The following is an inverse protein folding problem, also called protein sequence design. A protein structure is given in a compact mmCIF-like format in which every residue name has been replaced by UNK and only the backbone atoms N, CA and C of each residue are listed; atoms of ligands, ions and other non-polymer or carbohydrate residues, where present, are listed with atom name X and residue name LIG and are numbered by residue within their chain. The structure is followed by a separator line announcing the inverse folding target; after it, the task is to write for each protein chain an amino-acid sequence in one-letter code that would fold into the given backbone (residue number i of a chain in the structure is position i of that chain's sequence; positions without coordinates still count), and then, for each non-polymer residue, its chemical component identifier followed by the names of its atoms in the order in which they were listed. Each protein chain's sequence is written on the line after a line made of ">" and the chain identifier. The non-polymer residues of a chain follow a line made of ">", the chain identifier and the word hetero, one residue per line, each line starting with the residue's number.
data_IF_120800695419
#
_entry.id   IF_120800695419
#
_cell.length_a   1.000
_cell.length_b   1.000
_cell.length_c   1.000
_cell.angle_alpha   90.00
_cell.angle_beta   90.00
_cell.angle_gamma   90.00
#
_symmetry.space_group_name_H-M   'P 1'
#
loop_
_entity.id
_entity.type
_entity.pdbx_description
1 polymer ?
#
# COMPACT_ATOMS: atom_id res chain seq x y z
N UNK A 1 11.11 57.35 -25.08
CA UNK A 1 10.08 58.58 -25.26
C UNK A 1 9.73 58.01 -26.84
N UNK A 2 8.44 56.70 -26.75
CA UNK A 2 7.52 57.04 -28.30
C UNK A 2 6.96 55.86 -27.66
N UNK A 3 5.45 56.73 -27.84
CA UNK A 3 4.19 55.93 -27.40
C UNK A 3 3.49 55.92 -28.57
N UNK A 4 3.26 54.17 -29.57
CA UNK A 4 2.67 54.53 -30.68
C UNK A 4 1.30 54.03 -30.03
N UNK A 5 0.04 54.51 -30.46
CA UNK A 5 -1.24 54.36 -30.09
C UNK A 5 -1.94 53.69 -31.25
N UNK A 6 -2.73 52.40 -30.67
CA UNK A 6 -3.42 51.77 -31.73
C UNK A 6 -4.49 52.30 -32.05
N UNK A 7 -5.14 52.81 -33.31
CA UNK A 7 -6.64 53.33 -33.62
C UNK A 7 -6.22 53.26 -35.68
N UNK A 8 -7.38 52.63 -35.93
CA UNK A 8 -7.22 52.94 -37.20
C UNK A 8 -6.96 51.79 -38.01
N UNK A 9 -7.56 50.59 -38.53
CA UNK A 9 -8.13 50.20 -39.93
C UNK A 9 -9.01 49.13 -39.47
N UNK A 10 -10.35 49.55 -39.71
CA UNK A 10 -11.37 49.33 -40.13
C UNK A 10 -11.88 49.31 -41.82
N UNK A 11 -12.46 48.70 -42.72
CA UNK A 11 -13.25 48.72 -43.55
C UNK A 11 -13.21 47.91 -44.62
N UNK A 12 -13.93 47.39 -45.30
CA UNK A 12 -14.03 47.46 -46.90
C UNK A 12 -13.02 45.74 -46.73
N UNK A 13 -14.19 44.77 -47.17
CA UNK A 13 -15.71 43.80 -47.97
C UNK A 13 -16.59 43.40 -48.18
N UNK A 14 -17.78 43.39 -48.08
CA UNK A 14 -18.99 42.85 -48.65
C UNK A 14 -18.79 42.25 -49.82
N UNK A 15 -19.67 41.16 -50.17
CA UNK A 15 -20.55 40.59 -51.26
C UNK A 15 -19.63 39.13 -51.97
N UNK A 16 -20.02 37.97 -52.27
CA UNK A 16 -21.36 37.51 -53.07
C UNK A 16 -21.38 35.93 -52.57
N UNK A 17 -22.46 36.42 -52.86
CA UNK A 17 -23.55 35.14 -52.57
C UNK A 17 -23.89 33.64 -53.47
N UNK A 18 -24.53 32.85 -53.05
CA UNK A 18 -25.33 31.70 -54.17
C UNK A 18 -24.21 30.68 -53.85
N UNK A 19 -24.65 29.48 -53.07
CA UNK A 19 -25.66 28.74 -53.21
C UNK A 19 -25.57 27.72 -54.04
N UNK A 20 -25.46 26.40 -53.02
CA UNK A 20 -26.01 24.64 -53.37
C UNK A 20 -26.29 23.74 -52.41
N UNK A 21 -27.25 23.93 -52.04
CA UNK A 21 -27.72 22.79 -50.90
C UNK A 21 -27.01 21.51 -51.19
N UNK A 22 -26.40 20.84 -50.77
CA UNK A 22 -25.69 19.23 -50.98
C UNK A 22 -25.07 18.78 -48.98
N UNK A 23 -26.52 17.89 -48.80
CA UNK A 23 -26.39 17.70 -47.42
C UNK A 23 -24.88 16.18 -47.63
N UNK A 24 -24.01 16.60 -47.11
CA UNK A 24 -23.12 14.96 -46.79
C UNK A 24 -22.50 14.99 -45.27
N UNK A 25 -23.07 14.30 -44.16
CA UNK A 25 -22.67 13.82 -43.30
C UNK A 25 -20.91 13.20 -43.69
N UNK A 26 -20.23 13.95 -43.30
CA UNK A 26 -18.56 13.54 -43.01
C UNK A 26 -18.33 13.28 -41.30
N UNK A 27 -18.45 12.62 -41.03
CA UNK A 27 -17.25 12.61 -40.11
C UNK A 27 -15.68 12.93 -39.95
N UNK A 28 -15.57 14.43 -39.87
CA UNK A 28 -13.76 14.78 -40.02
C UNK A 28 -13.57 14.13 -38.21
N UNK A 29 -12.87 13.57 -38.40
CA UNK A 29 -12.03 12.80 -37.17
C UNK A 29 -10.91 14.11 -37.28
N UNK A 30 -10.43 14.83 -35.82
CA UNK A 30 -9.73 15.97 -35.74
C UNK A 30 -8.34 15.30 -36.01
N UNK A 31 -7.41 16.16 -36.61
CA UNK A 31 -5.68 15.90 -37.05
C UNK A 31 -5.17 15.51 -36.17
N UNK A 32 -4.51 14.90 -36.27
CA UNK A 32 -3.32 14.34 -35.42
C UNK A 32 -2.45 15.24 -34.89
N UNK A 33 -2.44 15.27 -33.61
CA UNK A 33 -1.50 16.38 -32.57
C UNK A 33 -0.36 15.85 -32.55
N UNK A 34 0.89 16.50 -33.01
CA UNK A 34 2.15 16.41 -33.24
C UNK A 34 2.52 15.42 -32.04
N UNK A 35 3.01 14.00 -32.31
CA UNK A 35 3.66 13.19 -30.95
C UNK A 35 5.08 13.71 -30.60
N UNK A 36 5.23 14.57 -29.32
CA UNK A 36 6.55 14.36 -29.17
C UNK A 36 6.61 13.21 -28.31
N UNK A 37 8.07 12.41 -28.89
CA UNK A 37 9.10 11.51 -28.35
C UNK A 37 9.10 11.82 -27.28
N UNK A 38 8.44 10.70 -26.13
CA UNK A 38 9.17 10.67 -24.81
C UNK A 38 8.29 11.39 -23.60
N UNK A 39 6.65 10.99 -24.00
CA UNK A 39 5.54 11.06 -23.48
C UNK A 39 5.16 9.66 -22.97
N UNK A 40 5.64 8.99 -21.91
CA UNK A 40 4.64 7.57 -21.61
C UNK A 40 3.55 7.70 -21.68
N UNK A 41 3.01 6.74 -22.68
CA UNK A 41 1.19 7.02 -22.98
C UNK A 41 1.21 6.47 -21.33
N UNK A 42 -0.35 7.25 -20.93
CA UNK A 42 -1.36 6.74 -20.09
C UNK A 42 -1.40 5.10 -19.83
N UNK A 43 -0.14 4.24 -19.57
CA UNK A 43 -0.99 3.10 -19.12
C UNK A 43 -2.33 2.83 -18.50
N UNK A 44 -3.33 2.07 -19.25
CA UNK A 44 -4.18 2.18 -18.64
C UNK A 44 -4.73 1.30 -17.72
N UNK A 45 -4.15 1.91 -16.49
CA UNK A 45 -4.68 0.42 -15.07
C UNK A 45 -5.30 -0.41 -15.29
N UNK A 46 -5.92 -1.07 -15.42
CA UNK A 46 -6.93 -2.03 -15.17
C UNK A 46 -7.30 -1.90 -13.95
N UNK A 47 -8.52 -1.55 -13.65
CA UNK A 47 -8.83 -1.04 -12.14
C UNK A 47 -9.45 -2.68 -12.20
N UNK A 48 -8.75 -3.91 -11.06
CA UNK A 48 -9.23 -5.14 -10.86
C UNK A 48 -10.00 -4.57 -9.41
N UNK A 49 -11.19 -4.51 -9.97
CA UNK A 49 -12.43 -4.76 -8.64
C UNK A 49 -12.19 -6.05 -8.45
N UNK A 50 -11.57 -6.50 -6.94
CA UNK A 50 -11.89 -7.73 -6.53
C UNK A 50 -13.69 -7.87 -6.64
N UNK A 51 -13.91 -8.79 -6.80
CA UNK A 51 -15.35 -9.38 -6.98
C UNK A 51 -16.03 -9.07 -5.54
N UNK A 52 -16.81 -8.78 -5.17
CA UNK A 52 -17.93 -8.69 -3.63
C UNK A 52 -17.72 -10.28 -3.18
N UNK A 53 -17.94 -11.01 -4.30
CA UNK A 53 -17.52 -12.75 -4.41
C UNK A 53 -16.71 -12.76 -3.24
N UNK A 54 -15.44 -12.36 -3.31
CA UNK A 54 -14.30 -12.47 -2.85
C UNK A 54 -13.97 -12.04 -2.07
N UNK A 55 -14.69 -10.86 -0.75
CA UNK A 55 -14.54 -10.35 0.50
C UNK A 55 -14.49 -11.18 1.60
N UNK A 56 -13.56 -11.90 2.03
CA UNK A 56 -13.54 -12.89 3.38
C UNK A 56 -14.98 -11.84 4.34
N UNK A 57 -15.49 -12.93 4.51
CA UNK A 57 -16.61 -12.29 5.95
C UNK A 57 -15.59 -12.43 7.07
N UNK A 58 -15.46 -12.01 8.55
CA UNK A 58 -15.32 -12.20 9.88
C UNK A 58 -15.76 -13.43 10.25
N UNK A 59 -16.69 -14.26 9.96
CA UNK A 59 -17.14 -15.62 10.19
C UNK A 59 -16.32 -16.24 9.70
N UNK A 60 -15.75 -16.42 8.05
CA UNK A 60 -15.20 -16.72 7.34
C UNK A 60 -13.72 -17.26 7.79
N UNK A 61 -12.92 -16.28 8.73
CA UNK A 61 -11.68 -16.60 9.61
C UNK A 61 -11.88 -17.08 10.89
N UNK A 62 -10.82 -18.83 10.57
CA UNK A 62 -11.10 -19.30 12.09
C UNK A 62 -9.67 -18.92 12.28
N UNK A 63 -8.48 -18.50 12.11
CA UNK A 63 -7.12 -17.47 12.75
C UNK A 63 -6.86 -16.28 12.14
N UNK A 64 -6.78 -15.83 13.09
CA UNK A 64 -6.25 -14.31 12.56
C UNK A 64 -4.43 -14.12 13.29
N UNK A 65 -3.99 -13.15 12.77
CA UNK A 65 -2.56 -12.99 14.01
C UNK A 65 -1.77 -11.75 13.02
N UNK A 66 -1.65 -10.80 13.95
CA UNK A 66 -0.76 -9.66 13.26
C UNK A 66 0.14 -9.61 13.33
N UNK A 67 1.02 -9.17 12.07
CA UNK A 67 2.53 -9.21 12.11
C UNK A 67 2.99 -8.06 11.51
N UNK A 68 4.20 -7.35 12.08
CA UNK A 68 5.14 -6.21 11.70
C UNK A 68 6.45 -6.31 11.34
N UNK A 69 6.59 -5.82 10.15
CA UNK A 69 7.84 -5.82 9.67
C UNK A 69 8.07 -4.38 9.40
N UNK A 70 9.65 -4.26 9.29
CA UNK A 70 10.30 -3.39 9.16
C UNK A 70 11.25 -3.93 7.47
N UNK A 71 10.53 -2.54 6.62
CA UNK A 71 10.60 -2.87 5.05
C UNK A 71 12.31 -1.39 5.35
N UNK A 72 13.12 -2.23 4.75
CA UNK A 72 14.57 -1.49 4.17
C UNK A 72 14.15 -0.54 3.05
N UNK A 73 13.90 0.43 2.60
CA UNK A 73 13.39 1.19 0.97
C UNK A 73 15.15 1.01 0.15
N UNK A 74 15.47 1.08 0.74
CA UNK A 74 17.24 1.04 0.06
C UNK A 74 17.92 -0.07 -0.33
N UNK A 75 16.93 -1.26 -0.06
CA UNK A 75 17.42 -3.05 0.08
C UNK A 75 16.68 -3.39 -1.30
N UNK A 76 17.51 -3.97 -1.94
CA UNK A 76 17.25 -5.04 -3.35
C UNK A 76 15.79 -4.30 -3.91
N UNK A 77 14.30 -5.13 -4.47
CA UNK A 77 13.23 -4.35 -4.57
C UNK A 77 12.51 -3.32 -4.17
N UNK A 78 12.91 -3.06 -2.96
CA UNK A 78 11.89 -1.86 -2.14
C UNK A 78 12.47 -0.87 -2.78
N UNK A 79 13.94 -0.66 -3.27
CA UNK A 79 14.29 0.68 -3.74
C UNK A 79 13.38 1.43 -4.77
N UNK A 80 12.21 0.87 -5.41
CA UNK A 80 11.29 1.69 -6.18
C UNK A 80 9.92 2.02 -5.53
N UNK A 81 10.20 1.62 -4.32
CA UNK A 81 9.46 3.04 -3.24
C UNK A 81 10.32 3.96 -2.81
N UNK A 82 11.48 4.14 -3.13
CA UNK A 82 12.14 5.08 -2.03
C UNK A 82 12.68 6.20 -3.61
N UNK A 83 13.43 5.64 -4.31
CA UNK A 83 13.59 6.11 -5.68
C UNK A 83 12.07 7.03 -6.57
N UNK A 84 11.84 8.55 -7.06
CA UNK A 84 13.15 9.35 -6.76
C UNK A 84 13.10 10.14 -5.33
N UNK A 85 13.91 10.38 -4.45
CA UNK A 85 14.33 10.80 -3.84
C UNK A 85 13.77 12.44 -3.24
N UNK A 86 14.06 12.93 -4.43
CA UNK A 86 13.13 14.44 -4.69
C UNK A 86 12.39 13.97 -5.79
N UNK A 87 11.15 14.40 -5.43
CA UNK A 87 9.96 14.41 -6.87
C UNK A 87 10.74 14.90 -8.36
N UNK A 88 10.23 14.48 -9.13
CA UNK A 88 10.68 14.59 -10.33
C UNK A 88 9.15 15.18 -11.67
N UNK A 89 9.19 15.99 -11.53
CA UNK A 89 7.37 16.06 -12.26
C UNK A 89 6.70 15.56 -11.38
N UNK A 90 5.33 14.50 -11.81
CA UNK A 90 4.57 13.81 -10.87
C UNK A 90 5.18 13.16 -10.18
N UNK A 91 6.55 12.13 -10.72
CA UNK A 91 6.91 11.23 -9.83
C UNK A 91 7.59 11.83 -8.63
N UNK A 92 7.50 10.95 -7.41
CA UNK A 92 7.63 11.20 -6.27
C UNK A 92 7.37 9.67 -5.47
N UNK A 93 8.34 9.55 -4.52
CA UNK A 93 8.71 8.29 -3.56
C UNK A 93 7.66 7.92 -2.94
N UNK A 94 7.57 7.03 -2.39
CA UNK A 94 6.22 6.34 -0.99
C UNK A 94 5.90 7.81 -0.30
N UNK A 95 7.08 7.71 0.57
CA UNK A 95 6.99 8.69 1.75
C UNK A 95 6.50 10.30 1.46
N UNK A 96 7.10 10.56 0.41
CA UNK A 96 6.60 12.55 -0.38
C UNK A 96 5.24 12.33 -0.49
N UNK A 97 4.53 11.11 -1.31
CA UNK A 97 2.81 10.65 -1.04
C UNK A 97 2.30 10.70 -0.31
N UNK A 98 2.63 10.04 0.71
CA UNK A 98 2.42 9.62 1.69
C UNK A 98 2.04 11.23 2.30
N UNK A 99 3.05 11.84 2.79
CA UNK A 99 3.42 13.14 3.71
C UNK A 99 2.08 14.32 2.93
N UNK A 100 2.46 13.98 1.59
CA UNK A 100 1.77 15.14 0.67
C UNK A 100 0.14 14.97 0.91
N UNK A 101 -0.52 13.91 1.15
CA UNK A 101 -1.81 13.64 1.09
C UNK A 101 -2.30 13.67 2.30
N UNK A 102 -2.01 13.55 3.51
CA UNK A 102 -1.71 14.09 4.99
C UNK A 102 -1.87 15.35 5.14
N UNK A 103 -0.64 15.95 4.43
CA UNK A 103 -0.47 17.78 4.62
C UNK A 103 -1.50 18.48 4.12
N UNK A 104 -2.23 17.78 2.70
CA UNK A 104 -3.45 18.38 2.02
C UNK A 104 -4.79 18.12 3.32
N UNK A 105 -4.76 17.54 4.11
CA UNK A 105 -6.08 16.82 4.48
C UNK A 105 -7.20 16.13 4.14
N UNK A 106 -5.95 15.13 3.01
CA UNK A 106 -7.25 14.02 2.46
C UNK A 106 -6.96 12.89 2.88
N UNK A 107 -6.28 12.44 3.51
CA UNK A 107 -6.42 11.55 4.71
C UNK A 107 -6.15 11.58 6.02
N UNK A 108 -6.57 10.85 6.71
CA UNK A 108 -6.57 10.84 8.64
C UNK A 108 -5.18 10.26 8.44
N UNK A 109 -3.99 10.79 9.69
CA UNK A 109 -2.80 10.30 10.02
C UNK A 109 -3.05 9.36 11.46
N UNK A 110 -2.36 8.78 12.20
CA UNK A 110 -2.53 8.67 13.20
C UNK A 110 -1.76 8.43 14.24
N UNK A 111 -1.91 8.50 15.65
CA UNK A 111 -0.80 8.59 16.61
C UNK A 111 0.27 7.22 16.67
N UNK A 112 2.02 7.00 16.37
CA UNK A 112 2.57 6.66 16.89
C UNK A 112 2.57 6.07 18.61
N UNK A 113 2.09 4.97 18.66
CA UNK A 113 2.03 5.07 20.34
C UNK A 113 2.44 3.67 20.51
N UNK A 114 4.19 3.91 21.38
CA UNK A 114 4.60 2.36 21.68
C UNK A 114 4.37 1.16 20.75
N UNK A 115 4.39 1.38 19.14
CA UNK A 115 4.29 0.29 17.92
C UNK A 115 2.72 -0.41 18.19
N UNK A 116 1.57 0.62 18.78
CA UNK A 116 0.31 0.04 19.07
C UNK A 116 -0.09 1.22 17.41
N UNK A 117 -1.37 0.74 17.19
CA UNK A 117 -2.05 1.61 16.13
C UNK A 117 -3.59 1.33 16.31
N UNK A 118 -3.75 2.41 16.98
CA UNK A 118 -5.10 2.95 17.03
C UNK A 118 -6.24 4.24 16.35
N UNK A 119 -6.95 3.34 15.66
CA UNK A 119 -7.36 4.17 14.41
C UNK A 119 -9.09 4.69 14.58
N UNK A 120 -8.80 5.87 15.99
CA UNK A 120 -9.81 6.17 16.46
C UNK A 120 -9.79 7.96 16.05
N UNK A 121 -10.57 8.53 16.17
CA UNK A 121 -10.24 10.00 15.99
C UNK A 121 -9.89 10.81 16.98
N UNK A 122 -10.11 10.16 18.14
CA UNK A 122 -8.90 10.97 19.03
C UNK A 122 -7.53 10.74 19.40
N UNK A 123 -7.04 9.40 18.20
CA UNK A 123 -5.82 9.68 17.97
C UNK A 123 -5.28 9.70 16.76
N UNK A 124 -5.91 10.43 16.06
CA UNK A 124 -5.51 11.71 15.12
C UNK A 124 -5.10 12.58 15.01
N UNK A 125 -3.38 12.41 14.39
CA UNK A 125 -2.62 13.75 14.48
C UNK A 125 -2.66 14.17 14.06
N UNK A 126 -2.78 15.65 14.62
CA UNK A 126 -2.61 17.12 14.29
C UNK A 126 -1.27 17.50 13.48
N UNK A 127 -1.23 17.21 12.13
CA UNK A 127 -0.20 17.42 11.21
C UNK A 127 0.94 18.76 11.72
N UNK A 128 0.15 20.21 12.00
CA UNK A 128 0.94 21.09 12.90
C UNK A 128 2.07 20.49 14.04
N UNK A 129 0.99 19.56 14.96
CA UNK A 129 1.85 19.27 16.18
C UNK A 129 2.89 18.23 15.48
N UNK A 130 2.83 17.71 14.36
CA UNK A 130 3.90 16.44 13.66
C UNK A 130 4.60 17.40 12.97
N UNK A 131 4.67 18.22 12.18
CA UNK A 131 5.71 19.42 11.62
C UNK A 131 6.65 19.66 12.92
N UNK A 132 5.63 20.19 13.20
CA UNK A 132 6.98 20.68 14.95
C UNK A 132 7.38 19.26 15.60
N UNK A 133 6.75 18.61 15.71
CA UNK A 133 7.84 17.36 16.42
C UNK A 133 8.67 17.03 15.31
N UNK A 134 8.47 17.27 14.53
CA UNK A 134 9.67 16.73 13.75
C UNK A 134 10.95 17.90 12.96
N UNK A 135 10.44 18.84 13.37
CA UNK A 135 11.31 20.41 13.24
C UNK A 135 11.12 20.18 11.54
N UNK A 136 10.40 20.26 11.00
CA UNK A 136 10.03 20.57 9.51
C UNK A 136 9.35 21.91 9.54
N UNK A 137 10.52 22.99 8.85
CA UNK A 137 9.71 24.00 8.39
C UNK A 137 8.38 24.26 7.53
N UNK A 138 7.45 25.19 7.45
CA UNK A 138 6.16 24.93 7.24
C UNK A 138 5.77 26.66 7.33
N UNK A 139 4.86 26.85 6.35
CA UNK A 139 4.29 28.41 6.13
C UNK A 139 2.70 27.58 6.05
N UNK A 140 2.02 28.51 7.07
CA UNK A 140 0.45 28.43 7.71
C UNK A 140 -0.29 29.38 6.36
N UNK A 141 -1.50 28.62 5.73
CA UNK A 141 -2.39 29.52 4.77
C UNK A 141 -3.03 28.82 5.03
N UNK A 142 -4.43 29.39 5.46
CA UNK A 142 -5.99 29.30 6.01
C UNK A 142 -6.52 28.98 4.08
N UNK A 143 -6.96 27.62 4.46
CA UNK A 143 -7.74 26.88 3.48
C UNK A 143 -9.20 27.67 2.86
N UNK A 144 -8.99 28.22 1.68
CA UNK A 144 -10.18 29.22 0.98
C UNK A 144 -11.34 27.97 0.88
N UNK A 145 -11.30 26.86 0.93
CA UNK A 145 -12.43 26.36 0.56
C UNK A 145 -13.26 25.27 1.99
N UNK A 146 -12.58 25.95 3.22
CA UNK A 146 -12.97 25.00 4.01
C UNK A 146 -12.72 25.69 5.43
N UNK A 147 -13.89 26.58 6.18
CA UNK A 147 -14.04 27.20 7.16
C UNK A 147 -13.36 26.71 8.86
N UNK A 148 -12.21 27.03 9.37
CA UNK A 148 -11.40 26.07 10.15
C UNK A 148 -10.36 25.52 9.86
N UNK A 149 -9.81 25.73 8.43
CA UNK A 149 -8.77 24.28 7.84
C UNK A 149 -7.31 25.00 7.39
N UNK A 150 -6.75 24.81 7.69
CA UNK A 150 -5.11 24.86 7.10
C UNK A 150 -4.38 24.22 6.30
N UNK A 151 -3.97 24.61 5.52
CA UNK A 151 -2.80 24.02 4.42
C UNK A 151 -1.62 24.29 4.49
N UNK A 152 -0.97 23.88 5.17
CA UNK A 152 0.60 24.06 5.24
C UNK A 152 1.70 24.02 3.75
N UNK A 153 2.14 24.93 3.46
CA UNK A 153 3.01 24.93 2.42
C UNK A 153 4.30 24.69 2.92
N UNK A 154 4.96 23.47 2.43
CA UNK A 154 6.21 22.76 2.60
C UNK A 154 7.38 23.06 1.74
N UNK A 155 8.21 23.37 1.66
CA UNK A 155 9.26 23.54 0.61
C UNK A 155 9.91 22.35 0.45
N UNK A 156 9.78 21.92 -1.08
CA UNK A 156 10.16 20.32 -1.23
C UNK A 156 11.27 19.84 -0.79
N UNK A 157 12.60 20.83 -0.28
CA UNK A 157 13.70 20.29 0.11
C UNK A 157 13.50 20.08 1.97
N UNK A 158 12.27 20.37 2.16
CA UNK A 158 12.41 20.33 3.66
C UNK A 158 11.40 19.35 3.90
N UNK A 159 11.20 18.78 3.13
CA UNK A 159 10.41 17.29 2.79
C UNK A 159 11.70 16.24 3.55
N UNK A 160 11.66 15.30 4.73
CA UNK A 160 12.52 15.00 4.71
C UNK A 160 12.58 13.48 3.93
N UNK A 161 12.91 13.50 2.90
CA UNK A 161 12.43 12.01 2.13
C UNK A 161 13.73 10.88 1.67
N UNK A 162 14.87 11.98 1.89
CA UNK A 162 15.91 11.37 2.41
C UNK A 162 16.40 10.69 3.70
N UNK A 163 15.47 11.00 4.39
CA UNK A 163 15.57 10.73 5.53
C UNK A 163 14.95 9.63 5.97
N UNK A 164 13.47 9.35 5.24
CA UNK A 164 12.74 8.22 5.71
C UNK A 164 13.29 7.39 4.54
N UNK A 165 13.93 6.30 5.27
CA UNK A 165 14.26 5.16 4.42
C UNK A 165 13.62 4.00 4.90
N UNK A 166 13.13 3.90 6.02
CA UNK A 166 12.04 2.54 6.30
C UNK A 166 10.74 2.92 6.54
N UNK A 167 10.02 1.93 6.52
CA UNK A 167 8.69 1.94 7.16
C UNK A 167 8.20 0.17 8.21
N UNK A 168 7.95 0.80 8.93
CA UNK A 168 6.71 -0.29 9.23
C UNK A 168 5.37 -0.46 8.44
N UNK A 169 5.32 -2.38 8.26
CA UNK A 169 3.74 -2.44 7.65
C UNK A 169 3.31 -3.44 8.50
N UNK A 170 2.58 -2.94 8.75
CA UNK A 170 1.46 -4.43 9.56
C UNK A 170 1.10 -5.11 8.89
N UNK A 171 0.42 -5.90 8.85
CA UNK A 171 -0.09 -7.03 8.43
C UNK A 171 -0.83 -7.88 9.00
N UNK A 172 -1.93 -8.28 8.68
CA UNK A 172 -2.72 -9.36 9.03
C UNK A 172 -2.89 -10.49 8.30
N UNK A 173 -2.81 -11.77 8.67
CA UNK A 173 -2.32 -13.23 8.03
C UNK A 173 -3.56 -14.08 9.17
N UNK A 174 -4.40 -14.42 8.01
CA UNK A 174 -5.79 -14.90 8.67
C UNK A 174 -5.95 -16.56 7.57
N UNK A 175 -6.36 -16.85 8.20
CA UNK A 175 -6.76 -18.51 7.54
C UNK A 175 -7.98 -18.50 6.60
N UNK A 176 -8.86 -18.30 5.64
CA UNK A 176 -9.86 -18.22 4.91
C UNK A 176 -10.84 -19.89 4.95
N UNK A 177 -11.26 -20.22 5.58
CA UNK A 177 -12.20 -21.32 5.89
C UNK A 177 -12.71 -21.75 4.44
N UNK A 178 -13.46 -21.01 3.64
CA UNK A 178 -14.12 -21.49 2.47
C UNK A 178 -13.50 -21.91 1.48
N UNK A 179 -11.70 -21.29 1.48
CA UNK A 179 -10.84 -21.55 0.61
C UNK A 179 -9.67 -22.42 1.13
N UNK A 180 -9.86 -22.39 2.09
CA UNK A 180 -8.90 -23.44 3.09
C UNK A 180 -7.32 -22.51 2.76
N UNK A 181 -7.08 -21.24 2.70
CA UNK A 181 -5.70 -20.70 1.94
C UNK A 181 -5.72 -19.92 3.20
N UNK A 182 -4.41 -19.67 3.47
CA UNK A 182 -3.88 -18.18 4.23
C UNK A 182 -3.62 -17.11 3.33
N UNK A 183 -4.67 -15.89 4.10
CA UNK A 183 -4.43 -14.75 3.03
C UNK A 183 -3.20 -13.68 4.18
N UNK A 184 -3.04 -13.31 3.17
CA UNK A 184 -2.48 -11.61 3.69
C UNK A 184 -2.84 -10.33 3.49
N UNK A 185 -2.95 -9.47 4.34
CA UNK A 185 -3.92 -8.09 3.91
C UNK A 185 -2.57 -6.93 4.97
N UNK A 186 -2.12 -6.36 4.18
CA UNK A 186 -1.48 -5.14 4.65
C UNK A 186 -2.73 -4.12 5.06
N UNK A 187 -2.74 -3.88 6.61
CA UNK A 187 -3.00 -2.74 7.05
C UNK A 187 -3.31 -1.55 7.30
N UNK A 188 -1.63 -1.66 7.74
CA UNK A 188 -1.49 0.18 7.85
C UNK A 188 0.11 -0.03 7.49
N UNK A 189 0.74 1.30 7.17
CA UNK A 189 1.86 1.82 6.98
C UNK A 189 2.33 2.96 7.79
N UNK A 190 3.68 3.12 8.33
CA UNK A 190 4.35 4.46 9.22
C UNK A 190 5.87 3.86 8.67
N UNK A 191 5.97 5.30 8.08
CA UNK A 191 7.51 5.75 7.70
C UNK A 191 7.98 5.75 9.37
N UNK A 192 9.39 5.59 9.00
CA UNK A 192 10.49 6.13 9.85
C UNK A 192 11.60 6.54 9.80
N UNK A 193 11.63 8.26 10.43
CA UNK A 193 12.59 8.81 10.32
C UNK A 193 13.77 8.60 10.83
N UNK A 194 14.55 8.32 9.82
CA UNK A 194 16.31 8.25 10.48
C UNK A 194 16.98 9.50 10.66
N UNK A 195 17.63 9.67 11.67
CA UNK A 195 18.26 10.89 11.75
C UNK A 195 19.71 10.69 13.14
N UNK A 196 20.94 11.33 12.30
CA UNK A 196 21.66 11.10 14.00
C UNK A 196 21.76 12.07 14.62
N UNK A 197 21.98 11.32 15.73
CA UNK A 197 21.95 12.13 17.55
C UNK A 197 23.05 12.96 17.17
N UNK A 198 23.29 13.99 18.31
CA UNK A 198 24.33 14.84 18.80
C UNK A 198 25.69 13.82 18.60
N UNK A 199 25.48 12.77 19.02
CA UNK A 199 27.02 12.00 19.18
C UNK A 199 27.24 11.15 17.88
N UNK A 200 26.61 11.15 16.76
CA UNK A 200 26.77 10.39 15.57
C UNK A 200 26.14 9.33 15.54
N UNK A 201 25.11 9.17 16.37
CA UNK A 201 24.49 7.49 16.18
C UNK A 201 23.21 7.98 15.81
N UNK A 202 22.81 6.66 14.40
CA UNK A 202 21.81 6.81 13.93
C UNK A 202 20.53 5.98 14.46
N UNK A 203 19.61 7.67 14.83
CA UNK A 203 18.12 7.11 15.83
C UNK A 203 17.21 7.02 15.00
N UNK A 204 16.01 6.43 15.16
CA UNK A 204 14.71 5.90 14.09
C UNK A 204 13.40 6.21 14.48
N UNK A 205 12.94 7.05 14.19
CA UNK A 205 11.60 7.63 14.80
C UNK A 205 10.40 7.06 13.99
N UNK A 206 9.72 6.81 14.16
CA UNK A 206 8.68 6.44 14.13
C UNK A 206 7.39 7.72 13.70
N UNK A 207 7.19 8.06 12.66
CA UNK A 207 6.52 9.29 12.58
C UNK A 207 5.19 9.54 12.67
N UNK A 208 3.80 8.34 11.96
CA UNK A 208 2.57 8.15 11.92
C UNK A 208 1.85 6.74 11.60
N UNK A 209 1.07 6.53 11.56
CA UNK A 209 0.65 5.38 11.06
C UNK A 209 -0.77 5.94 10.29
N UNK A 210 -0.78 5.05 8.86
CA UNK A 210 -1.74 5.41 7.76
C UNK A 210 -2.19 4.49 7.41
N UNK A 211 -3.60 4.00 7.62
CA UNK A 211 -4.50 2.67 7.27
C UNK A 211 -4.03 2.75 5.72
N UNK A 212 -4.30 1.60 5.22
CA UNK A 212 -3.47 1.27 3.70
C UNK A 212 -4.76 1.31 3.14
N UNK A 213 -5.88 1.13 3.57
CA UNK A 213 -7.31 1.18 2.85
C UNK A 213 -7.58 2.79 2.10
N UNK A 214 -7.46 3.62 3.09
CA UNK A 214 -7.62 5.01 3.16
C UNK A 214 -6.85 5.32 1.96
N UNK A 215 -5.38 4.84 1.86
CA UNK A 215 -4.36 5.80 0.86
C UNK A 215 -4.56 4.85 -0.11
N UNK A 216 -5.19 3.45 -0.38
CA UNK A 216 -5.42 2.78 -1.47
C UNK A 216 -5.78 3.84 -2.93
N UNK A 217 -6.61 4.71 -2.82
CA UNK A 217 -6.85 5.99 -4.25
C UNK A 217 -5.31 6.38 -4.94
N UNK A 218 -4.74 6.84 -3.96
CA UNK A 218 -3.50 7.48 -4.10
C UNK A 218 -2.50 6.64 -4.51
N UNK A 219 -2.15 5.20 -3.75
CA UNK A 219 -1.05 4.89 -4.14
C UNK A 219 -1.61 3.82 -5.52
N UNK A 220 -2.82 3.85 -5.64
CA UNK A 220 -3.28 2.98 -6.84
C UNK A 220 -2.77 4.12 -8.44
N UNK A 221 -2.52 4.91 -8.06
CA UNK A 221 -1.92 5.85 -9.12
C UNK A 221 -0.65 6.51 -9.28
N UNK A 222 -0.03 5.65 -8.20
CA UNK A 222 1.65 5.91 -8.30
C UNK A 222 1.88 4.56 -9.08
N UNK A 223 2.68 4.85 -10.10
CA UNK A 223 3.56 3.99 -10.42
C UNK A 223 4.54 3.44 -10.32
N UNK A 224 5.32 2.10 -10.20
CA UNK A 224 6.70 2.17 -10.02
C UNK A 224 6.78 0.95 -11.32
N UNK A 225 8.29 0.67 -11.43
CA UNK A 225 9.12 -0.45 -12.11
C UNK A 225 8.83 -1.54 -11.28
N UNK A 226 8.09 -2.84 -11.26
CA UNK A 226 8.06 -4.12 -11.00
C UNK A 226 9.41 -4.95 -10.62
N UNK A 227 10.39 -4.31 -11.45
CA UNK A 227 11.72 -5.15 -11.50
C UNK A 227 12.32 -4.08 -12.12
N UNK A 228 14.04 -4.07 -11.29
CA UNK A 228 15.52 -2.89 -11.43
C UNK A 228 15.89 -3.28 -13.07
N UNK A 229 15.58 -4.70 -13.67
CA UNK A 229 16.12 -5.60 -15.21
C UNK A 229 14.98 -4.41 -15.99
N UNK A 230 13.95 -4.99 -15.69
CA UNK A 230 13.29 -4.43 -16.92
C UNK A 230 11.90 -3.09 -16.48
N UNK A 231 12.07 -1.90 -17.10
CA UNK A 231 11.33 -0.79 -17.03
C UNK A 231 9.97 -1.07 -17.92
N UNK A 232 10.01 -2.02 -18.50
CA UNK A 232 8.94 -1.90 -19.09
C UNK A 232 7.54 -2.58 -18.41
N UNK A 233 7.84 -3.82 -17.35
CA UNK A 233 6.73 -4.00 -16.39
C UNK A 233 6.62 -3.10 -15.44
N UNK A 234 5.80 -2.01 -15.76
CA UNK A 234 5.30 -1.28 -14.07
C UNK A 234 4.04 -1.78 -14.09
N UNK A 235 3.92 -1.48 -12.34
CA UNK A 235 2.77 -1.85 -11.21
C UNK A 235 2.56 -0.54 -10.84
N UNK A 236 1.10 -0.79 -10.10
CA UNK A 236 1.09 0.35 -8.93
C UNK A 236 1.38 0.17 -7.72
N UNK A 237 2.07 1.00 -6.95
CA UNK A 237 2.11 1.01 -5.13
C UNK A 237 1.34 0.23 -4.68
N UNK A 238 -0.19 0.53 -4.77
CA UNK A 238 -1.04 -0.47 -4.74
C UNK A 238 -0.92 -1.96 -4.28
N UNK A 239 -0.47 -1.89 -6.03
CA UNK A 239 -0.39 -3.97 -6.55
C UNK A 239 0.77 -4.39 -5.54
N UNK A 240 1.58 -3.85 -5.82
CA UNK A 240 3.19 -4.25 -4.74
C UNK A 240 3.31 -4.56 -3.60
N UNK A 241 2.26 -3.42 -2.47
CA UNK A 241 2.05 -3.81 -1.36
C UNK A 241 0.82 -5.00 -1.35
N UNK A 242 0.12 -5.21 -2.28
CA UNK A 242 -1.22 -6.32 -2.41
C UNK A 242 -0.31 -7.66 -2.42
N UNK A 243 0.34 -7.41 -3.56
CA UNK A 243 0.85 -8.77 -4.06
C UNK A 243 2.46 -9.38 -3.02
N UNK A 244 2.35 -8.34 -1.75
CA UNK A 244 3.57 -8.72 -1.08
C UNK A 244 5.12 -8.70 -1.73
N UNK A 245 5.12 -7.80 -2.50
CA UNK A 245 6.65 -8.16 -3.61
C UNK A 245 7.59 -7.16 -2.42
N UNK A 246 7.59 -6.39 -1.51
CA UNK A 246 8.14 -6.10 -0.30
C UNK A 246 9.12 -6.64 0.52
N UNK A 247 10.01 -6.22 0.66
CA UNK A 247 11.26 -7.14 1.76
C UNK A 247 11.18 -6.56 3.23
N UNK A 248 10.97 -7.34 3.82
CA UNK A 248 11.40 -6.74 5.20
C UNK A 248 11.21 -7.79 6.16
N UNK A 249 12.09 -7.77 7.39
CA UNK A 249 12.24 -8.16 8.83
C UNK A 249 11.10 -8.36 9.79
N UNK A 250 10.48 -9.11 10.25
CA UNK A 250 9.50 -9.57 11.22
C UNK A 250 10.34 -8.90 12.81
N UNK A 251 9.71 -7.85 13.34
CA UNK A 251 10.20 -6.84 14.12
C UNK A 251 9.13 -7.40 15.51
N UNK A 252 7.71 -7.75 14.72
CA UNK A 252 7.19 -7.82 16.14
C UNK A 252 5.96 -8.61 15.56
N UNK A 253 5.45 -9.20 16.34
CA UNK A 253 3.87 -10.20 15.88
C UNK A 253 2.81 -9.99 17.08
N UNK A 254 1.72 -9.78 16.75
CA UNK A 254 1.09 -9.65 17.88
C UNK A 254 0.59 -10.87 19.13
N UNK A 255 1.23 -10.33 20.21
CA UNK A 255 1.44 -11.12 21.73
C UNK A 255 1.25 -10.60 22.97
N UNK A 256 0.18 -11.23 24.22
CA UNK A 256 -0.29 -10.59 25.38
C UNK A 256 0.99 -9.67 25.82
N UNK A 257 1.70 -9.23 25.62
CA UNK A 257 2.78 -8.33 26.52
C UNK A 257 3.06 -7.26 25.53
N UNK A 258 2.25 -7.35 24.15
CA UNK A 258 3.05 -6.29 23.17
C UNK A 258 4.34 -5.70 22.98
N UNK A 259 5.11 -6.90 23.19
CA UNK A 259 6.78 -7.00 22.95
C UNK A 259 6.93 -7.28 21.68
N UNK A 260 7.86 -6.36 21.38
CA UNK A 260 8.77 -6.35 20.03
C UNK A 260 10.29 -7.40 19.93
N UNK A 261 10.17 -8.49 19.00
CA UNK A 261 11.38 -9.25 19.72
C UNK A 261 12.95 -9.08 20.15
N UNK A 262 13.07 -7.43 20.06
CA UNK A 262 14.70 -7.13 20.53
C UNK A 262 14.10 -6.77 22.24
N UNK A 263 12.92 -7.25 22.88
CA UNK A 263 12.45 -6.85 24.15
C UNK A 263 13.12 -8.33 24.40
N UNK A 264 12.94 -9.76 24.28
CA UNK A 264 12.88 -10.58 24.47
C UNK A 264 14.49 -11.34 23.96
N UNK A 265 14.69 -10.71 22.91
CA UNK A 265 15.74 -11.34 21.98
C UNK A 265 16.84 -10.02 22.27
N UNK A 266 18.01 -10.62 22.59
CA UNK A 266 19.02 -9.65 22.89
C UNK A 266 20.42 -9.06 22.08
N UNK A 267 20.82 -10.73 21.43
CA UNK A 267 21.75 -11.09 20.93
C UNK A 267 21.45 -10.78 19.29
N UNK A 268 21.66 -10.50 17.76
CA UNK A 268 21.58 -9.86 16.56
C UNK A 268 21.42 -11.77 16.00
N UNK A 269 21.90 -12.62 16.40
CA UNK A 269 21.93 -14.18 15.97
C UNK A 269 20.70 -14.34 16.68
N UNK A 270 20.26 -14.25 17.98
CA UNK A 270 18.88 -14.63 18.47
C UNK A 270 18.20 -13.88 17.86
N UNK A 271 17.81 -13.08 17.37
CA UNK A 271 16.74 -11.62 16.77
C UNK A 271 16.31 -12.95 15.20
N UNK A 272 17.73 -12.77 14.48
CA UNK A 272 17.36 -13.50 13.73
C UNK A 272 16.90 -14.58 13.32
N UNK A 273 17.35 -15.72 14.56
CA UNK A 273 16.80 -16.84 15.01
C UNK A 273 15.12 -17.01 14.90
N UNK A 274 15.19 -15.86 15.93
CA UNK A 274 13.72 -15.66 15.50
C UNK A 274 12.59 -15.21 14.84
N UNK A 275 12.83 -13.95 14.11
CA UNK A 275 12.24 -13.93 12.74
C UNK A 275 12.14 -15.17 11.61
N UNK A 276 13.25 -16.27 11.74
CA UNK A 276 13.16 -17.19 10.86
C UNK A 276 12.16 -18.23 11.24
N UNK A 277 12.44 -18.59 12.51
CA UNK A 277 11.16 -19.03 13.44
C UNK A 277 9.88 -18.70 13.29
N UNK A 278 9.86 -17.37 13.27
CA UNK A 278 8.27 -17.08 13.24
C UNK A 278 7.46 -17.27 11.45
N UNK A 279 8.55 -17.08 10.68
CA UNK A 279 8.53 -17.00 9.23
C UNK A 279 7.85 -18.11 8.62
N UNK A 280 8.92 -19.11 9.21
CA UNK A 280 8.18 -20.69 8.91
C UNK A 280 6.72 -21.19 9.66
N UNK A 281 7.05 -20.53 11.23
CA UNK A 281 5.88 -20.83 11.44
C UNK A 281 4.66 -20.50 10.96
N UNK A 282 4.12 -18.83 10.70
CA UNK A 282 3.35 -18.24 9.62
C UNK A 282 3.34 -18.99 8.24
N UNK A 283 4.16 -19.71 7.53
CA UNK A 283 4.29 -20.25 6.67
C UNK A 283 3.40 -21.66 6.68
N UNK A 284 3.75 -22.15 7.55
CA UNK A 284 3.48 -23.89 8.16
C UNK A 284 2.14 -24.17 8.84
N UNK A 285 1.40 -22.88 9.15
CA UNK A 285 0.18 -22.98 9.95
C UNK A 285 -1.20 -22.93 9.18
N UNK A 286 -1.06 -22.90 7.79
CA UNK A 286 -2.26 -23.38 6.80
C UNK A 286 -1.83 -25.07 6.87
N UNK A 287 -0.68 -25.81 6.53
CA UNK A 287 -0.99 -27.29 6.75
C UNK A 287 -1.21 -27.43 8.06
N UNK A 288 -0.18 -27.33 9.15
CA UNK A 288 -0.48 -27.51 10.49
C UNK A 288 -1.87 -27.47 11.28
N UNK A 289 -3.19 -27.00 10.75
CA UNK A 289 -4.33 -26.28 10.96
C UNK A 289 -5.11 -27.77 10.16
N UNK A 290 -4.90 -28.09 9.26
CA UNK A 290 -5.56 -28.91 8.28
C UNK A 290 -4.68 -30.08 8.86
N UNK A 291 -3.70 -31.22 8.92
CA UNK A 291 -3.03 -32.18 9.43
C UNK A 291 -4.07 -33.01 10.43
N UNK A 292 -4.23 -32.18 11.62
CA UNK A 292 -5.03 -33.15 12.06
C UNK A 292 -6.31 -33.44 11.90
N UNK A 293 -7.12 -32.51 11.39
CA UNK A 293 -8.51 -32.65 10.41
C UNK A 293 -8.83 -33.97 9.37
N UNK A 294 -7.74 -34.13 8.54
CA UNK A 294 -7.02 -35.12 7.61
C UNK A 294 -6.81 -36.18 7.90
N UNK A 295 -5.90 -36.65 9.40
CA UNK A 295 -5.89 -37.55 9.73
C UNK A 295 -7.27 -38.01 10.89
N UNK A 296 -8.04 -37.45 11.57
CA UNK A 296 -9.44 -37.62 11.97
C UNK A 296 -10.34 -38.54 10.76
N UNK A 297 -10.37 -37.89 9.85
CA UNK A 297 -11.50 -38.00 8.17
C UNK A 297 -10.83 -39.34 8.16
N UNK A 298 -9.60 -39.58 7.55
CA UNK A 298 -8.56 -40.69 7.15
C UNK A 298 -9.55 -41.75 8.45
N UNK A 299 -8.86 -41.37 9.61
CA UNK A 299 -9.43 -42.99 11.20
C UNK A 299 -10.70 -42.98 10.49
N UNK A 300 -11.64 -42.64 10.35
CA UNK A 300 -13.19 -42.34 10.68
C UNK A 300 -13.39 -43.30 9.07
N UNK A 301 -12.82 -42.83 7.85
CA UNK A 301 -13.05 -43.61 6.54
C UNK A 301 -12.43 -44.94 6.65
N UNK A 302 -11.41 -45.08 7.49
CA UNK A 302 -10.73 -46.44 7.92
C UNK A 302 -11.48 -47.51 9.01
N UNK A 303 -12.03 -46.43 9.95
CA UNK A 303 -12.80 -47.42 10.73
C UNK A 303 -13.99 -47.55 10.05
N UNK A 304 -14.91 -46.53 8.96
CA UNK A 304 -15.78 -47.13 8.35
C UNK A 304 -15.92 -48.47 7.44
N UNK A 305 -14.82 -48.40 6.93
CA UNK A 305 -14.03 -49.53 5.54
C UNK A 305 -13.84 -50.87 6.65
N UNK A 306 -13.42 -51.18 8.02
CA UNK A 306 -12.79 -51.87 8.91
C UNK A 306 -14.58 -52.69 9.25
N UNK A 307 -15.86 -51.41 9.28
CA UNK A 307 -17.29 -51.99 9.97
C UNK A 307 -17.85 -52.74 8.58
N UNK A 308 -17.94 -52.37 7.87
CA UNK A 308 -17.96 -52.75 6.17
C UNK A 308 -17.53 -54.60 6.45
N UNK A 309 -16.50 -54.60 6.31
CA UNK A 309 -15.32 -55.60 5.95
C UNK A 309 -15.88 -56.90 7.06
N UNK A 310 -16.26 -55.99 8.31
CA UNK A 310 -16.69 -56.77 9.12
C UNK A 310 -18.57 -57.65 8.81
N UNK A 311 -19.36 -56.51 8.53
CA UNK A 311 -20.65 -56.88 8.46
C UNK A 311 -20.71 -57.66 7.06
N UNK A 312 -19.96 -57.62 6.09
CA UNK A 312 -19.80 -58.53 4.86
C UNK A 312 -19.60 -59.91 5.33
N UNK A 313 -18.66 -60.14 6.43
CA UNK A 313 -17.88 -61.40 6.61
C UNK A 313 -19.01 -62.07 7.49
N UNK A 314 -19.72 -61.41 8.46
CA UNK A 314 -21.21 -61.75 9.30
C UNK A 314 -22.04 -62.27 8.63
N UNK A 315 -22.59 -61.91 7.12
CA UNK A 315 -23.49 -62.09 6.05
C UNK A 315 -22.96 -63.34 5.40
N UNK A 316 -22.09 -63.26 4.97
CA UNK A 316 -21.49 -64.72 4.18
C UNK A 316 -21.56 -65.71 5.25
N UNK A 317 -21.31 -65.39 6.81
CA UNK A 317 -21.08 -67.08 7.59
C UNK A 317 -22.89 -67.01 7.82
N UNK A 318 -23.62 -66.14 7.54
CA UNK A 318 -25.27 -66.69 7.83
C UNK A 318 -26.21 -67.25 7.18
N UNK A 319 -25.48 -67.64 5.41
CA UNK A 319 -26.23 -68.25 4.58
C UNK A 319 -26.04 -69.80 4.73
N UNK A 320 -27.16 -70.40 5.05
CA UNK A 320 -26.68 -72.00 5.32
C UNK A 320 -26.35 -72.45 3.76
#
# INVERSE_FOLDING_TARGET
>A
MYRIKIKDILLICTLAIFGITGTLNAQTKPASSTEVPGSISEVSLKKNKVPESQQVRGEDVVWKRDVYRIIDLKKGQNGALYYPVEPIGDQMNLFSKLFEVVANNKIAAYEYIDGREIFTDEYVIKFKVLLKGFEIPFKEKSDPTKTNSSIFDIEGSDIPSADVSQFYVKETWFLDQRNSSMKVKVVALCPILSREDEVGELRTYPMFWVPFETIKPFLSQMSIAADSLNSANVMSVYDYFNQRRYQGDIFKVSNFRNQNIKAYCKTPEAIKAEQERLEKELNNIGSSLWEPSQKLLREEEEARKAKEIKDSRIQKNKKP
#
